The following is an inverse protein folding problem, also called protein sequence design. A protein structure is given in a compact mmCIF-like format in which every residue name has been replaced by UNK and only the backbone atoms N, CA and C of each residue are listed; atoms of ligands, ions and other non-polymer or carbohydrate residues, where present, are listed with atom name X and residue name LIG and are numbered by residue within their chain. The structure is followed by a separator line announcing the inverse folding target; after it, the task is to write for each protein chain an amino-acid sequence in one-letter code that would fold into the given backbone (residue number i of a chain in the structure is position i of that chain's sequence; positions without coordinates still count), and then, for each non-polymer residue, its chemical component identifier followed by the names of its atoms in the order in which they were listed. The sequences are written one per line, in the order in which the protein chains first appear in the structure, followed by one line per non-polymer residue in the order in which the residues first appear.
data_IF_765194941716
#
_entry.id   IF_765194941716
#
_cell.length_a   1.000
_cell.length_b   1.000
_cell.length_c   1.000
_cell.angle_alpha   90.00
_cell.angle_beta   90.00
_cell.angle_gamma   90.00
#
_symmetry.space_group_name_H-M   'P 1'
#
loop_
_entity.id
_entity.type
_entity.pdbx_description
1 polymer ?
#
# COMPACT_ATOMS: atom_id res chain seq x y z
N UNK A 1 72.32 -32.20 -27.34
CA UNK A 1 72.36 -32.17 -28.39
C UNK A 1 71.53 -32.22 -29.17
N UNK A 2 71.18 -31.12 -30.00
CA UNK A 2 70.64 -30.43 -31.46
C UNK A 2 69.38 -30.37 -31.30
N UNK A 3 68.22 -29.37 -31.93
CA UNK A 3 68.23 -28.73 -32.80
C UNK A 3 67.09 -27.63 -32.92
N UNK A 4 67.04 -26.30 -32.60
CA UNK A 4 67.07 -26.01 -33.75
C UNK A 4 65.92 -25.95 -34.30
N UNK A 5 64.81 -25.46 -34.68
CA UNK A 5 64.15 -24.56 -36.00
C UNK A 5 63.08 -23.22 -35.62
N UNK A 6 63.14 -22.14 -35.88
CA UNK A 6 62.36 -21.21 -36.30
C UNK A 6 61.20 -21.02 -37.06
N UNK A 7 60.33 -20.99 -36.99
CA UNK A 7 59.42 -20.13 -37.52
C UNK A 7 58.74 -18.87 -37.39
N UNK A 8 58.68 -17.64 -37.68
CA UNK A 8 58.28 -16.71 -37.79
C UNK A 8 57.17 -16.56 -38.78
N UNK A 9 55.94 -15.91 -38.03
CA UNK A 9 55.13 -15.34 -39.05
C UNK A 9 54.08 -14.48 -38.14
N UNK A 10 54.16 -13.07 -38.86
CA UNK A 10 53.58 -11.85 -38.48
C UNK A 10 51.96 -12.03 -39.30
N UNK A 11 51.29 -12.07 -38.29
CA UNK A 11 50.00 -12.08 -39.12
C UNK A 11 49.26 -10.80 -38.46
N UNK A 12 49.34 -9.32 -38.63
CA UNK A 12 48.05 -8.23 -38.19
C UNK A 12 46.93 -8.64 -38.21
N UNK A 13 46.59 -9.03 -37.18
CA UNK A 13 45.13 -8.98 -37.16
C UNK A 13 44.63 -7.86 -36.72
N UNK A 14 43.81 -6.98 -37.22
CA UNK A 14 42.87 -5.35 -36.91
C UNK A 14 41.96 -5.86 -35.96
N UNK A 15 42.10 -4.88 -34.73
CA UNK A 15 41.35 -4.76 -33.74
C UNK A 15 40.34 -4.04 -34.23
N UNK A 16 38.87 -4.64 -34.51
CA UNK A 16 37.61 -3.85 -34.29
C UNK A 16 36.99 -3.64 -33.23
N UNK A 17 37.46 -2.81 -32.48
CA UNK A 17 36.71 -1.85 -31.58
C UNK A 17 34.96 -2.10 -31.84
N UNK A 18 34.25 -2.59 -31.60
CA UNK A 18 32.86 -2.70 -30.93
C UNK A 18 32.54 -2.56 -29.35
N UNK A 19 32.67 -0.96 -29.91
CA UNK A 19 31.63 -0.37 -28.79
C UNK A 19 30.00 -0.66 -28.55
N UNK A 20 30.53 -1.91 -27.46
CA UNK A 20 28.87 -1.73 -26.98
C UNK A 20 28.47 -0.83 -26.27
N UNK A 21 27.32 -0.19 -26.68
CA UNK A 21 26.65 0.60 -26.12
C UNK A 21 25.79 0.13 -24.62
N UNK A 22 26.06 -0.60 -24.05
CA UNK A 22 25.41 -1.02 -22.62
C UNK A 22 24.86 0.10 -22.09
N UNK A 23 23.44 0.12 -22.80
CA UNK A 23 22.24 0.93 -22.08
C UNK A 23 22.12 0.24 -20.43
N UNK A 24 22.55 0.66 -19.74
CA UNK A 24 22.16 0.38 -18.21
C UNK A 24 20.68 0.96 -18.09
N UNK A 25 20.19 -0.01 -17.73
CA UNK A 25 18.77 -0.05 -17.17
C UNK A 25 18.83 1.03 -16.16
N UNK A 26 18.37 2.09 -15.90
CA UNK A 26 17.98 3.03 -14.87
C UNK A 26 17.38 2.20 -13.58
N UNK A 27 17.37 1.78 -12.95
CA UNK A 27 16.97 1.00 -11.85
C UNK A 27 16.40 2.52 -11.52
N UNK A 28 14.90 2.30 -11.36
CA UNK A 28 14.46 3.67 -11.12
C UNK A 28 14.38 3.24 -9.64
N UNK A 29 15.04 4.30 -9.09
CA UNK A 29 15.24 4.08 -7.52
C UNK A 29 13.45 4.41 -6.73
N UNK A 30 13.07 3.64 -6.37
CA UNK A 30 11.62 2.97 -6.21
C UNK A 30 12.15 3.39 -4.27
N UNK A 31 12.57 4.50 -3.98
CA UNK A 31 12.22 5.11 -2.32
C UNK A 31 11.40 4.56 -1.76
N UNK A 32 11.53 3.95 -0.81
CA UNK A 32 10.51 3.42 -0.16
C UNK A 32 10.03 4.32 0.84
N UNK A 33 8.14 4.17 0.08
CA UNK A 33 7.65 5.48 0.59
C UNK A 33 7.48 5.46 2.06
N UNK A 34 7.75 6.47 2.47
CA UNK A 34 7.95 7.00 3.53
C UNK A 34 6.59 6.42 4.40
N UNK A 35 7.08 5.82 5.43
CA UNK A 35 5.81 4.68 6.16
C UNK A 35 4.99 6.35 6.17
N UNK A 36 4.23 5.85 5.62
CA UNK A 36 2.57 7.17 6.23
C UNK A 36 2.46 6.88 7.79
N UNK A 37 2.32 7.62 8.54
CA UNK A 37 1.74 7.02 10.11
C UNK A 37 0.57 6.39 9.60
N UNK A 38 0.57 5.04 9.77
CA UNK A 38 -0.65 3.84 10.40
C UNK A 38 -1.86 4.25 11.61
N UNK A 39 -1.08 5.58 12.05
CA UNK A 39 -2.35 5.95 13.21
C UNK A 39 -3.91 6.36 12.64
N UNK A 40 -5.13 5.74 12.86
CA UNK A 40 -6.25 6.74 12.35
C UNK A 40 -6.62 7.13 12.92
N UNK A 41 -6.65 8.36 13.30
CA UNK A 41 -7.16 9.22 14.38
C UNK A 41 -8.59 9.13 14.68
N UNK A 42 -8.94 8.59 15.80
CA UNK A 42 -10.57 8.15 16.27
C UNK A 42 -11.24 9.49 15.98
N UNK A 43 -11.00 10.78 16.15
CA UNK A 43 -11.61 12.35 15.62
C UNK A 43 -11.78 12.79 14.47
N UNK A 44 -11.05 11.72 13.38
CA UNK A 44 -11.15 12.57 12.10
C UNK A 44 -11.30 11.16 11.35
N UNK A 45 -12.32 10.49 12.07
CA UNK A 45 -13.13 9.38 11.02
C UNK A 45 -14.34 9.68 10.86
N UNK A 46 -14.55 9.84 9.09
CA UNK A 46 -15.79 10.71 8.81
C UNK A 46 -16.58 10.03 8.03
N UNK A 47 -16.12 8.75 8.26
CA UNK A 47 -16.90 7.62 6.86
C UNK A 47 -16.45 6.03 7.42
N UNK A 48 -17.33 5.16 7.62
CA UNK A 48 -17.46 3.72 7.17
C UNK A 48 -17.70 3.31 5.96
N UNK A 49 -17.17 2.36 5.24
CA UNK A 49 -17.38 1.88 4.39
C UNK A 49 -17.17 0.11 4.43
N UNK A 50 -18.26 -0.74 4.54
CA UNK A 50 -18.08 -2.35 4.81
C UNK A 50 -17.42 -3.07 3.38
N UNK A 51 -16.04 -3.22 3.72
CA UNK A 51 -15.87 -4.55 2.24
C UNK A 51 -16.70 -6.47 2.61
N UNK A 52 -16.91 -6.55 4.00
CA UNK A 52 -17.72 -8.07 4.34
C UNK A 52 -17.55 -7.81 5.62
N UNK A 53 -18.07 -9.32 6.01
CA UNK A 53 -18.51 -9.01 7.57
C UNK A 53 -17.32 -8.90 8.45
N UNK A 54 -15.99 -9.16 7.64
CA UNK A 54 -14.80 -9.26 9.10
C UNK A 54 -14.18 -7.64 8.72
N UNK A 55 -14.27 -6.72 7.66
CA UNK A 55 -13.93 -6.28 7.47
C UNK A 55 -14.25 -4.72 7.00
N UNK A 56 -13.93 -3.81 6.85
CA UNK A 56 -14.15 -1.95 6.64
C UNK A 56 -13.22 -1.25 6.57
N UNK A 57 -13.82 -0.40 5.51
CA UNK A 57 -12.47 0.54 4.83
C UNK A 57 -12.97 1.48 5.89
N UNK A 58 -12.75 2.42 6.69
CA UNK A 58 -12.71 3.80 7.52
C UNK A 58 -11.95 5.10 6.56
N UNK A 59 -12.44 6.13 6.18
CA UNK A 59 -12.16 7.21 5.96
C UNK A 59 -11.93 9.07 6.62
N UNK A 60 -10.54 8.97 6.77
CA UNK A 60 -10.22 9.91 7.73
C UNK A 60 -10.22 11.29 6.96
N UNK A 61 -10.49 12.63 7.44
CA UNK A 61 -9.60 13.70 6.94
C UNK A 61 -8.47 13.60 6.92
N UNK A 62 -7.52 14.39 5.35
CA UNK A 62 -7.91 14.77 4.57
C UNK A 62 -7.71 13.65 3.94
N UNK A 63 -8.56 12.72 3.06
CA UNK A 63 -8.27 11.66 2.24
C UNK A 63 -7.34 10.47 2.87
N UNK A 64 -7.27 10.23 4.04
CA UNK A 64 -6.42 9.20 4.54
C UNK A 64 -7.75 8.19 4.84
N UNK A 65 -7.25 6.72 4.40
CA UNK A 65 -8.33 5.66 4.11
C UNK A 65 -7.17 4.40 5.20
N UNK A 66 -8.04 3.40 5.89
CA UNK A 66 -7.69 2.50 6.87
C UNK A 66 -8.53 1.23 5.99
N UNK A 67 -7.99 0.00 5.94
CA UNK A 67 -8.73 -0.88 6.23
C UNK A 67 -8.73 -1.80 7.43
N UNK A 68 -10.35 -1.95 8.39
CA UNK A 68 -10.03 -2.36 9.68
C UNK A 68 -10.39 -4.15 9.37
N UNK A 69 -9.73 -5.05 10.00
CA UNK A 69 -10.28 -6.07 10.33
C UNK A 69 -10.70 -6.55 11.42
N UNK A 70 -11.49 -7.10 11.48
CA UNK A 70 -12.31 -7.07 12.83
C UNK A 70 -12.08 -8.57 13.33
N UNK A 71 -12.01 -9.14 14.72
CA UNK A 71 -11.86 -10.14 15.59
C UNK A 71 -13.02 -11.31 15.66
N UNK A 72 -13.87 -10.54 15.41
CA UNK A 72 -15.42 -11.17 14.62
C UNK A 72 -16.40 -10.85 14.03
N UNK A 73 -17.24 -11.64 13.47
CA UNK A 73 -18.44 -10.83 12.35
C UNK A 73 -18.93 -9.45 12.90
N UNK A 74 -18.76 -8.81 11.89
CA UNK A 74 -19.54 -7.48 12.15
C UNK A 74 -20.85 -7.30 11.12
N UNK A 75 -21.73 -8.07 11.21
CA UNK A 75 -23.11 -8.42 10.13
C UNK A 75 -23.96 -7.24 9.51
N UNK A 76 -23.90 -6.36 10.94
CA UNK A 76 -24.83 -4.84 11.05
C UNK A 76 -24.15 -3.95 10.76
N UNK A 77 -22.61 -3.81 10.36
CA UNK A 77 -21.94 -3.04 9.51
C UNK A 77 -22.87 -2.50 8.12
N UNK A 78 -23.37 -3.41 7.36
CA UNK A 78 -24.08 -3.43 6.22
C UNK A 78 -24.85 -2.29 6.41
N UNK A 79 -25.95 -3.01 7.30
CA UNK A 79 -27.19 -2.03 7.32
C UNK A 79 -26.90 -0.60 8.39
N UNK A 80 -25.96 -0.61 8.87
CA UNK A 80 -25.89 0.55 10.04
C UNK A 80 -25.76 1.88 9.73
N UNK A 81 -26.93 2.59 10.56
CA UNK A 81 -27.05 3.74 10.51
C UNK A 81 -26.30 4.73 11.40
N UNK A 82 -25.66 3.79 12.10
CA UNK A 82 -24.84 4.47 13.27
C UNK A 82 -23.18 4.02 13.28
N UNK A 83 -22.47 4.47 13.50
CA UNK A 83 -21.07 3.52 13.80
C UNK A 83 -20.34 5.20 15.08
N UNK A 84 -20.45 4.20 16.28
CA UNK A 84 -19.53 4.74 16.98
C UNK A 84 -18.43 3.72 17.55
N UNK A 85 -17.04 4.52 17.69
CA UNK A 85 -16.35 4.09 17.96
C UNK A 85 -15.61 3.81 19.59
N UNK A 86 -15.54 2.71 20.31
CA UNK A 86 -14.63 2.71 21.72
C UNK A 86 -13.68 2.56 21.59
N UNK A 87 -12.72 3.16 21.92
CA UNK A 87 -10.94 2.89 21.71
C UNK A 87 -10.76 3.43 23.10
N UNK A 88 -9.60 2.84 23.48
CA UNK A 88 -8.97 2.99 24.68
C UNK A 88 -8.36 4.03 24.76
N UNK A 89 -7.73 4.61 26.26
CA UNK A 89 -7.05 6.35 26.35
C UNK A 89 -5.97 5.99 24.98
N UNK A 90 -6.61 7.03 23.84
CA UNK A 90 -5.25 6.96 22.50
C UNK A 90 -6.03 7.83 21.88
N UNK A 91 -5.04 8.56 20.92
CA UNK A 91 -5.63 9.13 19.84
C UNK A 91 -5.37 7.82 18.60
N UNK A 92 -4.85 7.28 18.78
CA UNK A 92 -4.96 6.29 17.56
C UNK A 92 -6.13 5.24 17.26
N UNK A 93 -6.88 4.83 16.48
CA UNK A 93 -8.08 3.31 16.57
C UNK A 93 -6.39 2.22 15.88
N UNK A 94 -6.99 1.16 17.32
CA UNK A 94 -5.57 -0.30 17.00
C UNK A 94 -6.51 -1.32 17.49
N UNK A 95 -5.53 -2.17 17.06
CA UNK A 95 -5.85 -3.87 18.02
C UNK A 95 -6.58 -3.29 19.34
N UNK A 96 -7.61 -4.16 19.79
CA UNK A 96 -8.47 -4.29 20.86
C UNK A 96 -9.48 -2.92 21.30
N UNK A 97 -9.37 -2.65 20.17
CA UNK A 97 -10.74 -1.25 20.65
C UNK A 97 -11.60 -1.87 19.82
N UNK A 98 -13.00 -0.83 19.79
CA UNK A 98 -14.13 -1.76 19.41
C UNK A 98 -14.96 -0.84 18.82
N UNK A 99 -15.80 -0.88 17.66
CA UNK A 99 -16.75 -0.61 17.08
C UNK A 99 -18.16 -0.51 16.94
N UNK A 100 -18.59 0.08 17.77
CA UNK A 100 -20.44 -0.08 17.59
C UNK A 100 -21.09 0.48 16.43
N UNK A 101 -21.65 -0.87 16.07
CA UNK A 101 -22.51 -0.26 14.91
C UNK A 101 -23.70 -0.98 14.66
N UNK A 102 -24.80 -0.08 13.96
CA UNK A 102 -25.83 -0.59 14.07
C UNK A 102 -27.24 -0.18 13.92
N UNK A 103 -28.43 -0.38 13.65
CA UNK A 103 -29.78 0.42 12.95
C UNK A 103 -30.77 0.41 14.28
N UNK A 104 -31.91 0.42 14.43
CA UNK A 104 -33.14 0.76 15.39
C UNK A 104 -32.98 -0.81 16.41
N UNK A 105 -32.59 -0.68 17.44
CA UNK A 105 -32.81 -2.17 17.98
C UNK A 105 -31.55 -3.31 17.69
N UNK A 106 -31.24 -2.95 16.86
CA UNK A 106 -29.67 -4.27 16.14
C UNK A 106 -28.47 -3.27 16.37
N UNK A 107 -27.61 -4.18 16.86
CA UNK A 107 -26.34 -3.39 16.82
C UNK A 107 -25.19 -4.69 16.91
N UNK A 108 -24.57 -4.52 16.62
CA UNK A 108 -22.97 -5.69 16.59
C UNK A 108 -21.39 -4.11 17.36
N UNK A 109 -20.55 -5.24 18.19
CA UNK A 109 -19.76 -4.88 18.85
C UNK A 109 -18.92 -5.49 17.81
N UNK A 110 -18.19 -5.03 17.05
CA UNK A 110 -16.77 -5.29 16.36
C UNK A 110 -15.27 -4.83 17.01
N UNK A 111 -14.79 -5.82 17.31
CA UNK A 111 -13.63 -6.00 17.84
C UNK A 111 -12.46 -5.95 16.85
N UNK A 112 -11.44 -4.81 17.12
CA UNK A 112 -10.27 -4.67 16.13
C UNK A 112 -9.43 -5.69 16.11
N UNK A 113 -9.00 -6.11 15.57
CA UNK A 113 -7.59 -7.27 15.15
C UNK A 113 -6.47 -6.49 14.35
N UNK A 114 -6.51 -5.72 13.29
CA UNK A 114 -5.88 -4.48 12.52
C UNK A 114 -6.33 -3.62 12.49
N UNK A 115 -5.17 -2.26 11.82
CA UNK A 115 -6.01 -1.38 11.01
C UNK A 115 -4.12 -1.83 9.96
N UNK A 116 -5.06 -1.05 8.80
CA UNK A 116 -3.77 -0.90 7.83
C UNK A 116 -3.99 -0.02 7.08
N UNK A 117 -2.89 1.13 7.09
CA UNK A 117 -2.82 2.18 6.18
C UNK A 117 -3.07 2.07 4.24
N UNK A 118 -4.13 2.52 3.87
CA UNK A 118 -4.22 2.28 2.72
C UNK A 118 -3.59 3.27 1.58
N UNK A 119 -2.88 3.24 0.52
CA UNK A 119 -2.95 4.21 -0.28
C UNK A 119 -4.11 5.14 -0.75
N UNK A 120 -3.72 6.28 -0.79
CA UNK A 120 -4.29 7.23 -1.48
C UNK A 120 -4.96 7.08 -2.70
N UNK A 121 -6.36 7.34 -2.58
CA UNK A 121 -7.38 6.82 -3.90
C UNK A 121 -6.35 7.94 -4.54
N UNK A 122 -5.95 7.25 -6.00
CA UNK A 122 -5.45 8.30 -7.57
C UNK A 122 -6.41 9.34 -7.50
N UNK A 123 -6.00 10.25 -7.55
CA UNK A 123 -7.22 11.58 -8.07
C UNK A 123 -7.37 11.31 -9.92
N UNK A 124 -8.50 11.12 -9.98
CA UNK A 124 -8.95 10.95 -11.18
C UNK A 124 -8.19 12.15 -11.77
N UNK A 125 -7.57 12.02 -13.02
CA UNK A 125 -7.35 13.29 -13.39
C UNK A 125 -8.36 13.32 -14.67
N UNK A 126 -9.14 14.91 -14.86
CA UNK A 126 -10.49 15.09 -15.32
C UNK A 126 -9.60 15.12 -16.76
N UNK A 127 -9.55 13.54 -17.45
CA UNK A 127 -9.07 13.81 -19.14
C UNK A 127 -9.94 15.18 -19.39
N UNK A 128 -9.31 16.23 -19.64
CA UNK A 128 -9.56 17.38 -20.55
C UNK A 128 -9.58 16.81 -21.69
N UNK A 129 -11.48 16.94 -22.16
CA UNK A 129 -11.46 16.46 -23.68
C UNK A 129 -11.16 17.33 -24.62
N UNK A 130 -10.41 17.33 -25.59
CA UNK A 130 -10.01 18.55 -26.29
C UNK A 130 -11.35 19.13 -26.98
N UNK A 131 -11.52 20.15 -27.16
CA UNK A 131 -12.26 20.92 -27.84
C UNK A 131 -12.00 21.09 -29.45
#
# INVERSE_FOLDING_TARGET
MSNLLRARIAGAAAVAAAAALTISPVLADQQPAKPRSSCAFVRQIDNFKEIDDYSAIIETSPSRRFKVTFANSCRELRWAHFARVEARPGICLGAGDKIIVGRHGFYDRCFIRSVEALPPMARAVPTSAPY
#
